data_IF_292508433613
#
_entry.id   IF_292508433613
#
_cell.length_a   1.000
_cell.length_b   1.000
_cell.length_c   1.000
_cell.angle_alpha   90.00
_cell.angle_beta   90.00
_cell.angle_gamma   90.00
#
_symmetry.space_group_name_H-M   'P 1'
#
loop_
_entity.id
_entity.type
_entity.pdbx_description
1 polymer ?
#
# COMPACT_ATOMS: atom_id res chain seq x y z
N UNK A 1 0.43 26.51 0.33
CA UNK A 1 1.87 25.55 0.25
C UNK A 1 2.60 25.12 -1.19
N UNK A 2 3.69 25.13 -0.97
CA UNK A 2 4.16 23.73 -2.32
C UNK A 2 4.47 22.88 -1.77
N UNK A 3 4.29 21.44 -1.93
CA UNK A 3 4.13 20.35 -1.72
C UNK A 3 4.84 19.17 -2.30
N UNK A 4 5.35 18.55 -2.00
CA UNK A 4 5.78 17.39 -2.73
C UNK A 4 5.21 15.74 -2.09
N UNK A 5 4.56 15.25 -2.75
CA UNK A 5 3.88 13.76 -2.09
C UNK A 5 4.58 12.79 -3.14
N UNK A 6 5.08 11.97 -2.85
CA UNK A 6 5.48 11.25 -2.87
C UNK A 6 4.84 9.80 -2.36
N UNK A 7 3.99 8.70 -3.23
CA UNK A 7 3.16 7.75 -2.71
C UNK A 7 3.36 6.30 -3.40
N UNK A 8 2.65 5.35 -3.08
CA UNK A 8 2.55 3.99 -3.66
C UNK A 8 1.12 4.35 -4.77
N UNK A 9 1.85 3.82 -5.90
CA UNK A 9 0.78 3.83 -7.25
C UNK A 9 -0.40 3.47 -6.85
N UNK A 10 -0.91 2.70 -5.68
CA UNK A 10 -1.65 1.92 -5.52
C UNK A 10 -2.87 2.90 -5.07
N UNK A 11 -2.19 4.29 -5.16
CA UNK A 11 -3.63 5.51 -4.59
C UNK A 11 -3.44 6.26 -5.43
N UNK A 12 -2.94 6.02 -7.20
CA UNK A 12 -2.89 7.27 -8.15
C UNK A 12 -4.33 7.58 -8.70
N UNK A 13 -5.56 6.89 -8.56
CA UNK A 13 -6.81 7.38 -8.53
C UNK A 13 -7.30 8.66 -7.17
N UNK A 14 -7.37 7.92 -6.37
CA UNK A 14 -7.56 8.68 -4.76
C UNK A 14 -6.41 9.97 -4.80
N UNK A 15 -5.16 9.83 -5.24
CA UNK A 15 -4.22 11.06 -5.05
C UNK A 15 -4.25 12.36 -5.92
N UNK A 16 -5.00 11.65 -7.41
CA UNK A 16 -5.44 12.13 -8.96
C UNK A 16 -6.44 13.01 -8.46
N UNK A 17 -7.54 12.44 -7.80
CA UNK A 17 -8.52 13.03 -7.39
C UNK A 17 -9.07 13.98 -6.49
N UNK A 18 -7.90 14.16 -5.29
CA UNK A 18 -7.81 14.52 -4.36
C UNK A 18 -6.82 15.53 -4.52
N UNK A 19 -5.99 15.68 -5.33
CA UNK A 19 -4.54 16.45 -5.36
C UNK A 19 -5.64 17.94 -6.51
N UNK A 20 -6.56 17.30 -7.30
CA UNK A 20 -7.11 18.27 -8.20
C UNK A 20 -7.89 19.37 -7.30
N UNK A 21 -8.14 19.02 -6.35
CA UNK A 21 -9.13 19.71 -4.95
C UNK A 21 -8.48 20.33 -3.82
N UNK A 22 -7.16 20.09 -3.83
CA UNK A 22 -6.18 20.33 -3.06
C UNK A 22 -6.39 22.04 -3.15
N UNK A 23 -6.40 22.88 -1.74
CA UNK A 23 -5.78 24.29 -1.47
C UNK A 23 -4.27 24.50 -1.53
N UNK A 24 -3.54 23.62 -1.93
CA UNK A 24 -2.22 23.71 -2.13
C UNK A 24 -2.16 23.34 -3.32
N UNK A 25 -0.20 23.89 -3.98
CA UNK A 25 0.14 23.07 -5.01
C UNK A 25 1.00 21.53 -4.85
N UNK A 26 0.17 20.84 -4.96
CA UNK A 26 0.60 19.36 -4.89
C UNK A 26 1.41 18.73 -6.19
N UNK A 27 3.01 18.32 -6.14
CA UNK A 27 3.46 17.73 -7.48
C UNK A 27 3.45 16.34 -6.64
N UNK A 28 3.29 15.60 -7.43
CA UNK A 28 2.96 13.61 -7.10
C UNK A 28 4.44 12.99 -8.06
N UNK A 29 4.83 11.98 -6.96
CA UNK A 29 5.62 10.70 -7.63
C UNK A 29 5.18 9.57 -7.25
N UNK A 30 4.68 8.85 -8.21
CA UNK A 30 4.45 7.50 -7.53
C UNK A 30 5.27 6.43 -7.72
N UNK A 31 5.37 5.92 -7.16
CA UNK A 31 6.86 4.23 -6.56
C UNK A 31 5.97 3.39 -7.16
N UNK A 32 6.26 2.20 -7.64
CA UNK A 32 5.88 0.77 -8.33
C UNK A 32 5.80 0.32 -6.78
N UNK A 33 4.38 -0.22 -6.85
CA UNK A 33 3.85 -1.27 -5.73
C UNK A 33 4.62 -2.06 -5.39
N UNK A 34 5.55 -2.81 -6.42
CA UNK A 34 6.57 -3.96 -6.49
C UNK A 34 7.61 -3.38 -5.39
N UNK A 35 7.65 -2.23 -5.23
CA UNK A 35 8.34 -2.05 -3.74
C UNK A 35 8.31 -2.47 -2.64
N UNK A 36 7.25 -2.94 -2.73
CA UNK A 36 6.75 -3.88 -0.81
C UNK A 36 7.52 -5.22 -1.47
N UNK A 37 7.78 -5.63 -2.65
CA UNK A 37 8.59 -6.95 -3.00
C UNK A 37 9.99 -6.98 -2.84
N UNK A 38 10.41 -5.86 -2.76
CA UNK A 38 12.11 -6.16 -3.16
C UNK A 38 12.39 -6.04 -1.13
N UNK A 39 11.51 -6.19 -0.45
CA UNK A 39 12.29 -6.00 0.91
C UNK A 39 12.62 -4.76 1.69
N UNK A 40 12.38 -4.43 3.29
CA UNK A 40 12.52 -3.73 4.13
C UNK A 40 13.37 -2.53 3.74
N UNK A 41 14.54 -3.25 3.92
CA UNK A 41 16.15 -2.59 3.53
C UNK A 41 15.49 -1.73 2.16
N UNK A 42 15.47 -2.21 1.24
CA UNK A 42 15.72 -1.91 -0.33
C UNK A 42 14.61 -0.76 -0.66
N UNK A 43 13.28 -1.18 0.13
CA UNK A 43 12.40 -0.54 -0.03
C UNK A 43 12.55 0.87 0.39
N UNK A 44 13.18 1.09 1.75
CA UNK A 44 13.43 2.05 2.63
C UNK A 44 14.93 2.73 1.45
N UNK A 45 15.45 2.11 1.18
CA UNK A 45 16.67 2.37 0.73
C UNK A 45 16.25 3.75 -0.84
N UNK A 46 15.18 3.06 -1.54
CA UNK A 46 14.22 3.65 -3.22
C UNK A 46 13.63 4.68 -2.44
N UNK A 47 12.47 5.10 -1.33
CA UNK A 47 11.91 5.46 -0.65
C UNK A 47 12.92 7.07 -0.17
N UNK A 48 14.01 6.60 0.28
CA UNK A 48 14.65 7.79 1.20
C UNK A 48 15.65 8.62 -0.15
N UNK A 49 15.99 7.47 -1.14
CA UNK A 49 16.51 8.23 -2.37
C UNK A 49 15.51 8.93 -2.99
N UNK A 50 14.12 8.74 -3.09
CA UNK A 50 13.05 9.79 -3.60
C UNK A 50 13.29 11.21 -2.67
N UNK A 51 12.85 10.76 -1.23
CA UNK A 51 12.80 12.13 -0.85
C UNK A 51 14.36 13.19 -0.96
N UNK A 52 15.13 12.20 -0.94
CA UNK A 52 16.65 12.99 -1.03
C UNK A 52 16.50 13.84 -2.29
N UNK A 53 16.15 13.59 -3.42
CA UNK A 53 15.80 14.05 -4.89
C UNK A 53 15.15 15.43 -4.39
N UNK A 54 14.02 15.42 -3.32
CA UNK A 54 13.05 16.75 -3.24
C UNK A 54 14.18 17.72 -3.19
N UNK A 55 13.74 18.95 -3.95
CA UNK A 55 14.51 19.95 -3.94
C UNK A 55 14.12 21.03 -2.68
N UNK A 56 14.49 21.25 -1.72
CA UNK A 56 14.06 21.71 -0.86
C UNK A 56 13.65 23.23 -0.49
N UNK A 57 14.48 24.19 -1.64
CA UNK A 57 14.48 25.81 -1.68
C UNK A 57 12.95 25.89 -2.91
N UNK A 58 12.39 24.76 -3.27
CA UNK A 58 11.25 24.57 -4.17
C UNK A 58 9.85 23.97 -3.44
N UNK A 59 10.32 22.99 -2.26
CA UNK A 59 8.84 22.66 -1.42
C UNK A 59 8.77 23.16 0.15
N UNK A 60 7.84 23.13 0.73
CA UNK A 60 7.98 22.65 2.05
C UNK A 60 7.81 22.07 3.07
N UNK A 61 6.98 20.74 2.35
CA UNK A 61 7.29 19.47 2.84
C UNK A 61 7.10 18.47 2.03
N UNK A 62 7.26 17.34 2.66
CA UNK A 62 7.10 16.24 2.03
C UNK A 62 6.44 15.23 2.21
N UNK A 63 5.15 14.50 1.30
CA UNK A 63 4.55 14.01 1.86
C UNK A 63 4.78 12.73 1.82
N UNK A 64 4.57 11.53 2.40
CA UNK A 64 4.09 10.33 2.25
C UNK A 64 2.90 9.51 2.00
N UNK A 65 2.84 9.12 0.97
CA UNK A 65 1.16 8.34 1.12
C UNK A 65 1.53 6.68 1.15
N UNK A 66 1.77 6.97 2.47
CA UNK A 66 1.93 5.35 2.91
C UNK A 66 1.95 5.32 4.11
N UNK A 67 1.45 3.96 4.53
CA UNK A 67 1.43 3.67 5.97
C UNK A 67 2.89 3.06 6.69
N UNK A 68 3.18 2.10 7.98
CA UNK A 68 4.39 1.84 7.94
C UNK A 68 4.60 0.77 7.34
N UNK A 69 3.77 -0.49 6.58
CA UNK A 69 3.94 -1.43 5.37
C UNK A 69 5.10 -2.16 5.86
N UNK A 70 4.74 -2.83 6.93
CA UNK A 70 6.07 -4.29 7.27
C UNK A 70 7.50 -3.18 7.30
N UNK A 71 7.03 -2.31 8.19
CA UNK A 71 8.01 -1.17 8.52
C UNK A 71 8.98 -0.45 7.12
N UNK A 72 8.48 -0.86 5.68
CA UNK A 72 8.98 -0.09 5.13
C UNK A 72 9.63 1.43 5.04
N UNK A 73 8.93 2.01 5.86
CA UNK A 73 8.74 3.74 6.06
C UNK A 73 9.84 3.93 7.38
N UNK A 74 9.91 2.45 7.84
CA UNK A 74 10.94 2.98 9.20
C UNK A 74 12.54 3.22 9.13
N UNK A 75 12.32 4.62 9.46
CA UNK A 75 14.31 5.11 9.43
C UNK A 75 14.47 6.17 8.11
N UNK A 76 13.30 6.25 7.28
CA UNK A 76 12.98 7.27 6.55
C UNK A 76 13.21 8.83 7.65
N UNK A 77 14.40 9.11 6.96
CA UNK A 77 15.26 10.50 7.79
C UNK A 77 14.59 11.71 6.84
N UNK A 78 13.79 12.52 7.64
CA UNK A 78 13.68 14.26 7.08
C UNK A 78 14.68 15.55 6.84
N UNK A 79 14.95 15.19 5.75
CA UNK A 79 16.60 16.24 5.41
C UNK A 79 16.43 17.64 5.90
N UNK A 80 16.43 18.17 4.68
CA UNK A 80 16.01 19.93 5.35
C UNK A 80 14.49 20.41 5.51
N UNK A 81 13.64 19.32 4.72
CA UNK A 81 12.04 19.83 4.75
C UNK A 81 11.40 18.44 5.74
N UNK A 82 10.50 18.99 6.21
CA UNK A 82 9.67 18.07 7.18
C UNK A 82 9.10 17.10 6.19
N UNK A 83 9.17 15.61 6.72
CA UNK A 83 8.39 14.63 6.27
C UNK A 83 6.87 14.71 7.11
N UNK A 84 5.46 14.56 6.48
CA UNK A 84 4.16 14.07 7.02
C UNK A 84 4.07 12.64 6.42
N UNK A 85 3.61 12.09 7.19
CA UNK A 85 3.29 10.60 7.31
C UNK A 85 2.06 10.31 7.80
N UNK A 86 0.95 9.83 7.23
CA UNK A 86 0.00 9.37 8.13
C UNK A 86 0.54 8.13 8.93
N UNK A 87 -0.44 8.24 10.32
CA UNK A 87 -0.26 7.35 11.44
C UNK A 87 -0.88 5.77 11.19
N UNK A 88 -0.67 4.94 10.29
CA UNK A 88 -1.05 4.18 9.75
C UNK A 88 -0.62 2.89 9.90
N UNK A 89 -1.08 1.57 10.02
CA UNK A 89 -0.19 0.49 10.05
C UNK A 89 0.27 -0.02 8.58
N UNK A 90 -0.69 0.39 7.70
CA UNK A 90 -0.94 -0.23 6.28
C UNK A 90 -1.51 0.93 5.45
N UNK A 91 -1.52 0.72 3.72
CA UNK A 91 -2.12 1.49 3.10
C UNK A 91 -3.51 0.93 3.64
N UNK A 92 -4.28 -0.03 3.92
CA UNK A 92 -5.70 0.03 3.95
C UNK A 92 -5.94 0.82 5.14
N UNK A 93 -5.76 0.89 6.14
CA UNK A 93 -5.61 2.04 7.09
C UNK A 93 -6.32 3.38 6.11
N UNK A 94 -5.17 4.00 5.40
CA UNK A 94 -5.42 4.96 4.34
C UNK A 94 -6.84 4.95 3.48
N UNK A 95 -7.18 3.77 2.71
CA UNK A 95 -8.08 3.87 2.27
C UNK A 95 -9.64 3.64 3.08
N UNK A 96 -9.88 2.91 4.25
CA UNK A 96 -10.76 3.12 5.13
C UNK A 96 -10.69 4.74 6.08
N UNK A 97 -9.72 5.13 5.76
CA UNK A 97 -9.90 7.07 6.14
C UNK A 97 -9.85 6.30 8.10
N UNK A 98 -9.44 5.44 8.47
CA UNK A 98 -9.25 5.10 9.98
C UNK A 98 -8.47 3.92 10.68
N UNK A 99 -7.44 4.24 11.68
CA UNK A 99 -6.83 2.68 12.22
C UNK A 99 -7.97 2.14 12.94
N UNK A 100 -8.50 2.79 13.48
CA UNK A 100 -10.15 1.89 14.49
C UNK A 100 -11.06 1.07 13.64
N UNK A 101 -11.21 2.04 11.88
CA UNK A 101 -12.22 1.02 11.11
C UNK A 101 -11.24 0.13 10.69
N UNK A 102 -10.12 0.29 10.06
CA UNK A 102 -9.49 -0.85 10.04
C UNK A 102 -9.11 -2.21 10.21
N UNK A 103 -8.82 -1.94 11.82
CA UNK A 103 -8.68 -2.98 13.17
C UNK A 103 -9.88 -3.55 13.35
N UNK A 104 -11.36 -3.03 13.62
CA UNK A 104 -12.59 -3.60 13.68
C UNK A 104 -12.93 -4.31 12.52
N UNK A 105 -12.47 -3.89 11.87
CA UNK A 105 -13.48 -4.70 9.95
C UNK A 105 -11.88 -6.15 10.18
N UNK A 106 -10.51 -6.28 10.14
CA UNK A 106 -9.99 -6.90 10.30
C UNK A 106 -9.97 -8.23 11.07
N UNK A 107 -10.60 -7.54 12.64
CA UNK A 107 -10.48 -8.65 13.73
C UNK A 107 -12.05 -9.51 13.39
N UNK A 108 -12.60 -8.65 12.73
CA UNK A 108 -14.40 -9.54 12.47
C UNK A 108 -14.16 -10.84 11.04
N UNK A 109 -13.56 -9.88 10.43
CA UNK A 109 -12.98 -10.69 8.90
C UNK A 109 -11.42 -11.92 8.67
N UNK A 110 -11.51 -12.60 9.41
CA UNK A 110 -9.82 -13.44 9.50
C UNK A 110 -10.18 -14.00 8.29
N UNK A 111 -8.85 -13.92 7.55
CA UNK A 111 -8.68 -14.73 6.54
C UNK A 111 -9.33 -13.60 5.34
N UNK A 112 -9.29 -12.29 5.30
CA UNK A 112 -9.82 -10.89 4.50
C UNK A 112 -8.37 -10.79 3.30
N UNK A 113 -8.62 -10.56 2.05
CA UNK A 113 -7.79 -9.93 0.96
C UNK A 113 -8.71 -8.61 0.38
N UNK A 114 -8.08 -7.30 0.97
CA UNK A 114 -8.52 -6.23 0.41
C UNK A 114 -7.65 -6.33 -1.13
N UNK A 115 -8.65 -5.00 -2.06
CA UNK A 115 -8.92 -5.12 -3.56
C UNK A 115 -9.21 -3.61 -3.33
N UNK A 116 -9.00 -2.98 -4.62
CA UNK A 116 -9.08 -1.58 -4.86
C UNK A 116 -8.93 -1.20 -6.15
N UNK A 117 -9.13 -0.46 -7.01
CA UNK A 117 -8.87 -0.21 -8.41
C UNK A 117 -7.18 -0.14 -8.41
N UNK A 118 -6.47 0.86 -7.54
CA UNK A 118 -5.17 0.42 -7.74
C UNK A 118 -3.79 -0.35 -7.48
N UNK A 119 -4.84 -1.62 -6.67
CA UNK A 119 -3.75 -3.02 -6.59
C UNK A 119 -4.72 -3.86 -7.91
N UNK A 120 -5.92 -3.70 -8.53
CA UNK A 120 -5.73 -4.17 -9.83
C UNK A 120 -5.22 -3.90 -10.65
N UNK A 121 -5.25 -2.41 -10.97
CA UNK A 121 -4.29 -1.86 -12.17
C UNK A 121 -3.32 -1.98 -12.08
N UNK A 122 -2.20 -1.95 -10.77
CA UNK A 122 -1.20 -1.62 -10.50
C UNK A 122 0.10 -3.00 -10.55
N UNK A 123 -1.13 -3.93 -10.48
CA UNK A 123 -0.84 -5.65 -10.23
C UNK A 123 0.02 -6.10 -11.30
N UNK A 124 -0.24 -5.56 -12.71
CA UNK A 124 0.54 -6.72 -13.97
C UNK A 124 -0.74 -7.41 -14.42
N UNK A 125 -0.13 -7.64 -15.49
CA UNK A 125 -0.89 -8.39 -16.81
C UNK A 125 -1.78 -9.98 -16.04
N UNK A 126 -0.19 -10.42 -14.85
CA UNK A 126 -0.60 -11.93 -14.42
C UNK A 126 -0.63 -11.24 -12.89
N UNK A 127 -2.05 -12.14 -12.39
CA UNK A 127 -2.93 -11.15 -11.55
C UNK A 127 -2.26 -10.96 -9.69
N UNK A 128 -2.71 -10.66 -8.94
CA UNK A 128 -2.10 -9.74 -7.86
C UNK A 128 -1.06 -11.01 -7.26
N UNK A 129 -1.50 -12.34 -7.14
CA UNK A 129 -1.17 -13.24 -5.81
C UNK A 129 0.18 -13.73 -6.43
N UNK A 130 0.10 -13.44 -7.99
CA UNK A 130 1.70 -13.67 -7.94
C UNK A 130 2.78 -13.01 -7.81
N UNK A 131 2.29 -12.06 -7.49
CA UNK A 131 3.05 -10.84 -7.16
C UNK A 131 3.56 -10.89 -5.16
N UNK A 132 2.39 -11.43 -4.37
CA UNK A 132 3.27 -11.79 -2.94
C UNK A 132 4.67 -12.43 -3.21
N UNK A 133 5.53 -11.35 -2.43
CA UNK A 133 6.70 -11.52 -2.19
C UNK A 133 7.67 -13.05 -2.31
N UNK A 134 7.14 -13.88 -2.29
CA UNK A 134 7.36 -15.57 -2.28
C UNK A 134 7.37 -16.36 -3.48
N UNK A 135 6.46 -15.72 -4.06
CA UNK A 135 5.25 -16.62 -5.25
C UNK A 135 6.38 -16.40 -6.34
N UNK A 136 6.86 -14.76 -7.12
CA UNK A 136 8.14 -14.65 -7.93
C UNK A 136 9.41 -15.38 -7.61
N UNK A 137 9.80 -15.70 -6.58
CA UNK A 137 10.89 -16.10 -6.09
C UNK A 137 11.18 -17.95 -6.51
N UNK A 138 9.57 -18.21 -6.23
CA UNK A 138 9.33 -20.16 -6.52
C UNK A 138 8.75 -20.02 -7.71
N UNK A 139 8.92 -19.41 -8.59
CA UNK A 139 7.62 -19.61 -9.66
C UNK A 139 6.23 -19.57 -9.94
N UNK A 140 5.42 -18.89 -8.96
CA UNK A 140 4.01 -18.39 -9.37
C UNK A 140 3.87 -17.98 -10.41
N UNK A 141 3.00 -18.07 -11.53
CA UNK A 141 2.53 -17.43 -12.75
C UNK A 141 3.21 -18.98 -13.89
N UNK A 142 3.83 -19.81 -13.59
CA UNK A 142 4.44 -20.69 -14.61
C UNK A 142 3.04 -21.69 -14.03
N UNK A 143 1.98 -21.93 -16.00
CA UNK A 143 1.14 -22.85 -15.31
C UNK A 143 2.09 -24.15 -14.86
N UNK A 144 1.30 -25.70 -14.66
CA UNK A 144 1.84 -26.72 -13.74
C UNK A 144 2.35 -27.34 -14.27
N UNK A 145 2.10 -27.50 -16.16
CA UNK A 145 3.47 -27.74 -17.27
C UNK A 145 4.43 -27.39 -17.14
N UNK A 146 4.69 -25.92 -16.65
CA UNK A 146 5.92 -25.15 -17.04
C UNK A 146 6.53 -25.22 -15.45
N UNK A 147 5.67 -25.46 -14.37
CA UNK A 147 6.93 -25.87 -13.45
C UNK A 147 7.00 -27.26 -13.45
N UNK A 148 6.62 -28.58 -14.49
CA UNK A 148 6.94 -29.63 -14.52
C UNK A 148 8.04 -29.51 -15.53
N UNK A 149 7.39 -28.44 -16.30
CA UNK A 149 9.29 -28.73 -17.39
C UNK A 149 10.37 -28.24 -16.64
N UNK A 150 10.63 -27.67 -16.18
CA UNK A 150 11.73 -26.74 -15.44
C UNK A 150 12.10 -27.33 -14.21
N UNK A 151 11.02 -28.07 -13.21
CA UNK A 151 11.38 -28.32 -11.65
C UNK A 151 10.96 -30.43 -11.93
N UNK A 152 10.64 -30.80 -12.58
CA UNK A 152 10.10 -31.95 -12.12
C UNK A 152 8.87 -31.92 -11.82
N UNK A 153 8.16 -32.78 -12.07
CA UNK A 153 6.70 -33.43 -11.49
C UNK A 153 6.36 -33.94 -10.21
N UNK A 154 7.93 -33.93 -9.37
CA UNK A 154 7.17 -34.03 -7.95
C UNK A 154 7.85 -33.22 -7.29
N UNK A 155 9.08 -31.84 -7.46
CA UNK A 155 8.93 -30.41 -7.43
C UNK A 155 7.85 -29.41 -7.97
N UNK A 156 7.52 -29.60 -8.46
CA UNK A 156 6.07 -29.17 -9.08
C UNK A 156 4.75 -29.21 -8.11
N UNK A 157 4.63 -30.34 -7.39
CA UNK A 157 3.71 -30.98 -6.79
C UNK A 157 3.54 -30.20 -5.68
N UNK A 158 5.00 -30.34 -5.49
CA UNK A 158 5.54 -29.48 -4.10
C UNK A 158 5.53 -28.01 -3.93
N UNK A 159 6.00 -27.63 -4.79
CA UNK A 159 5.71 -25.79 -5.15
C UNK A 159 4.48 -25.74 -4.41
N UNK A 160 3.83 -26.13 -6.09
CA UNK A 160 1.89 -26.29 -6.14
C UNK A 160 1.57 -26.03 -4.42
N UNK A 161 1.82 -27.14 -3.56
CA UNK A 161 1.70 -27.83 -2.51
C UNK A 161 1.99 -26.36 -1.51
N UNK A 162 3.06 -25.76 -1.58
CA UNK A 162 3.14 -24.90 -1.21
C UNK A 162 3.11 -23.62 -1.33
N UNK A 163 2.38 -23.21 -2.40
CA UNK A 163 2.11 -22.12 -3.00
C UNK A 163 0.50 -21.94 -2.49
N UNK A 164 0.17 -23.25 -2.48
CA UNK A 164 -1.40 -23.40 -2.02
C UNK A 164 -1.57 -22.60 -0.37
N UNK A 165 -0.45 -23.10 0.68
CA UNK A 165 -0.17 -23.06 2.24
C UNK A 165 -0.47 -21.57 1.81
N UNK A 166 0.04 -20.42 1.21
CA UNK A 166 0.31 -19.46 1.29
C UNK A 166 -1.10 -18.69 1.24
N UNK A 167 -1.85 -19.21 0.51
CA UNK A 167 -3.58 -19.22 0.80
C UNK A 167 -4.21 -19.64 1.21
N UNK A 168 -3.83 -20.55 2.34
CA UNK A 168 -5.10 -21.48 2.69
C UNK A 168 -5.30 -20.53 3.86
N UNK A 169 -4.71 -19.72 4.46
CA UNK A 169 -5.50 -18.65 5.81
C UNK A 169 -6.30 -17.26 4.86
N UNK A 170 -6.21 -17.55 3.82
CA UNK A 170 -7.21 -16.32 2.92
C UNK A 170 -8.65 -16.89 2.63
N UNK A 171 -10.32 -16.65 2.85
CA UNK A 171 -11.29 -16.95 2.64
C UNK A 171 -12.14 -16.35 2.08
N UNK A 172 -11.70 -14.85 2.17
CA UNK A 172 -13.01 -13.77 1.59
C UNK A 172 -11.98 -12.81 0.80
N UNK A 173 -12.60 -12.51 -0.15
CA UNK A 173 -12.27 -10.59 -0.66
C UNK A 173 -13.31 -9.83 -0.67
N UNK A 174 -12.22 -8.52 -0.39
CA UNK A 174 -13.20 -7.68 0.24
C UNK A 174 -12.49 -6.14 -0.62
N UNK A 175 -13.79 -6.13 -1.93
CA UNK A 175 -12.95 -4.81 -2.41
C UNK A 175 -14.03 -3.47 -1.77
N UNK A 176 -12.87 -2.54 -1.55
CA UNK A 176 -13.27 -1.06 -1.28
C UNK A 176 -13.37 -0.49 -2.40
N UNK A 177 -14.59 0.09 -2.73
CA UNK A 177 -14.88 1.01 -3.28
C UNK A 177 -14.92 2.15 -2.97
N UNK A 178 -13.92 3.43 -3.70
CA UNK A 178 -13.29 4.42 -3.16
C UNK A 178 -13.91 5.58 -3.47
N UNK A 179 -15.32 5.49 -4.54
CA UNK A 179 -15.65 6.38 -5.33
C UNK A 179 -14.87 7.34 -6.34
N UNK A 180 -13.87 6.45 -6.77
CA UNK A 180 -13.20 7.59 -8.09
C UNK A 180 -12.68 6.31 -8.92
N UNK A 181 -13.27 5.01 -8.83
CA UNK A 181 -13.85 4.20 -10.07
C UNK A 181 -14.36 4.51 -11.58
N UNK A 182 -13.75 4.53 -12.26
CA UNK A 182 -14.41 4.55 -13.73
C UNK A 182 -16.13 3.96 -13.77
N UNK A 183 -16.18 2.55 -13.45
CA UNK A 183 -16.45 1.73 -13.75
C UNK A 183 -16.82 0.56 -12.65
N UNK A 184 -17.95 -0.01 -12.32
CA UNK A 184 -18.19 -1.53 -11.96
C UNK A 184 -17.53 -2.08 -12.15
N UNK A 185 -16.42 -2.31 -12.84
CA UNK A 185 -15.37 -3.61 -13.53
C UNK A 185 -14.82 -3.96 -12.89
N UNK A 186 -13.96 -2.84 -11.93
CA UNK A 186 -12.90 -3.34 -10.81
C UNK A 186 -13.40 -4.73 -9.64
N UNK A 187 -14.81 -4.09 -9.42
CA UNK A 187 -16.02 -4.83 -8.37
C UNK A 187 -15.79 -6.19 -8.96
N UNK A 188 -16.35 -5.88 -10.46
CA UNK A 188 -16.50 -7.54 -10.98
C UNK A 188 -15.37 -8.31 -10.93
N UNK A 189 -14.38 -7.82 -11.71
CA UNK A 189 -13.27 -8.83 -11.64
C UNK A 189 -13.10 -9.18 -10.46
N UNK A 190 -12.85 -8.99 -9.25
CA UNK A 190 -13.01 -9.07 -7.61
C UNK A 190 -14.28 -10.00 -7.50
N UNK A 191 -15.19 -10.13 -7.38
CA UNK A 191 -16.09 -10.80 -7.73
C UNK A 191 -16.77 -12.18 -8.12
N UNK A 192 -15.81 -12.05 -9.69
CA UNK A 192 -15.35 -13.55 -10.44
C UNK A 192 -13.83 -14.27 -10.09
N UNK A 193 -13.02 -13.81 -9.28
CA UNK A 193 -12.15 -14.07 -8.67
C UNK A 193 -12.45 -15.16 -7.46
N UNK A 194 -13.22 -13.87 -6.78
CA UNK A 194 -14.05 -14.71 -5.64
C UNK A 194 -14.72 -16.45 -5.80
N UNK A 195 -15.85 -15.90 -6.83
CA UNK A 195 -16.31 -17.13 -7.39
C UNK A 195 -15.45 -18.41 -7.77
N UNK A 196 -14.45 -18.33 -8.47
CA UNK A 196 -13.42 -19.08 -9.27
C UNK A 196 -12.94 -19.69 -8.30
N UNK A 197 -12.49 -19.10 -6.90
CA UNK A 197 -11.68 -19.90 -5.46
C UNK A 197 -12.63 -20.57 -4.81
N UNK A 198 -13.94 -20.30 -4.88
CA UNK A 198 -14.69 -20.64 -3.86
C UNK A 198 -14.66 -19.92 -2.49
N UNK A 199 -14.16 -18.51 -2.36
CA UNK A 199 -13.98 -17.55 -1.35
C UNK A 199 -15.17 -16.48 -1.53
N UNK A 200 -15.52 -16.38 -0.26
CA UNK A 200 -16.37 -14.84 0.16
C UNK A 200 -16.23 -13.58 -0.84
N UNK A 201 -17.29 -12.91 -0.85
CA UNK A 201 -17.46 -11.77 -1.57
C UNK A 201 -17.60 -10.90 -0.58
N UNK A 202 -17.31 -9.30 -0.79
CA UNK A 202 -18.04 -8.72 0.17
C UNK A 202 -17.09 -7.46 -0.10
N UNK A 203 -18.15 -6.11 -0.63
CA UNK A 203 -17.87 -4.95 -0.90
C UNK A 203 -18.02 -3.94 0.14
N UNK A 204 -17.10 -2.68 0.45
CA UNK A 204 -16.89 -2.24 1.27
C UNK A 204 -16.39 -0.73 0.92
N UNK A 205 -17.56 0.38 1.45
CA UNK A 205 -16.74 1.60 0.91
C UNK A 205 -16.29 2.40 1.63
N UNK A 206 -14.72 2.75 0.59
CA UNK A 206 -14.02 3.48 1.29
C UNK A 206 -14.00 5.07 1.57
N UNK A 207 -12.81 5.46 2.40
CA UNK A 207 -12.89 6.85 2.77
C UNK A 207 -11.65 7.71 2.51
N UNK A 208 -12.30 8.79 1.40
CA UNK A 208 -10.98 9.63 0.95
C UNK A 208 -10.51 10.69 2.40
N UNK A 209 -10.89 10.67 3.75
CA UNK A 209 -11.10 11.85 4.20
C UNK A 209 -9.81 12.21 4.43
N UNK A 210 -9.02 10.75 5.11
CA UNK A 210 -7.29 11.09 5.40
C UNK A 210 -6.76 10.81 4.57
N UNK A 211 -6.89 10.82 3.15
CA UNK A 211 -6.03 11.24 1.64
C UNK A 211 -6.30 12.76 1.56
N UNK A 212 -7.41 13.14 1.25
CA UNK A 212 -7.76 15.00 1.21
C UNK A 212 -7.43 15.56 2.26
N UNK A 213 -7.10 14.91 3.57
CA UNK A 213 -6.52 15.88 4.86
C UNK A 213 -5.17 15.57 4.59
N UNK A 214 -3.92 14.96 4.16
CA UNK A 214 -2.93 14.48 3.85
C UNK A 214 -2.47 15.83 2.82
N UNK A 215 -3.03 15.31 1.79
CA UNK A 215 -2.45 16.56 0.65
C UNK A 215 -3.17 18.27 0.95
N UNK A 216 -4.60 18.45 1.92
CA UNK A 216 -4.92 19.78 2.06
C UNK A 216 -4.24 20.19 3.23
N UNK A 217 -3.41 20.00 3.80
CA UNK A 217 -2.05 20.52 4.84
C UNK A 217 -2.91 20.45 6.35
N UNK A 218 -3.85 19.94 6.36
CA UNK A 218 -4.56 19.40 7.49
C UNK A 218 -4.08 18.57 8.61
N UNK A 219 -3.26 18.45 8.88
CA UNK A 219 -2.32 17.04 9.62
C UNK A 219 -2.62 16.89 11.21
N UNK A 220 -3.24 16.90 11.61
CA UNK A 220 -3.83 16.64 12.87
C UNK A 220 -3.19 15.35 13.75
N UNK A 221 -2.28 15.75 14.62
CA UNK A 221 -1.21 15.06 15.19
C UNK A 221 -1.99 13.37 15.69
N UNK A 222 -2.91 13.07 15.87
CA UNK A 222 -3.31 11.81 15.89
C UNK A 222 -3.43 11.10 14.93
N UNK A 223 -3.95 11.44 13.71
CA UNK A 223 -3.71 10.93 12.21
C UNK A 223 -2.31 10.94 11.75
N UNK A 224 -1.76 12.08 11.99
CA UNK A 224 -0.53 12.28 11.06
C UNK A 224 1.14 12.20 12.38
N UNK A 225 1.86 12.34 11.35
CA UNK A 225 3.26 12.41 12.14
C UNK A 225 3.66 13.43 11.34
N UNK A 226 4.35 14.47 11.38
CA UNK A 226 5.34 15.53 11.55
C UNK A 226 6.96 15.21 11.81
N UNK A 227 7.75 15.10 10.90
CA UNK A 227 8.94 14.68 10.93
C UNK A 227 10.06 15.87 10.89
N UNK A 228 10.52 16.40 12.15
CA UNK A 228 11.30 17.58 11.51
C UNK A 228 12.40 17.53 11.14
N UNK A 229 13.04 18.35 10.34
CA UNK A 229 14.61 18.35 9.77
C UNK A 229 15.38 17.51 10.69
N UNK A 230 15.92 16.72 9.92
CA UNK A 230 16.89 16.13 11.59
C UNK A 230 16.85 14.84 12.42
N UNK A 231 15.12 14.68 11.72
CA UNK A 231 14.90 13.10 12.58
C UNK A 231 14.60 12.40 11.47
N UNK A 232 14.40 11.19 11.92
CA UNK A 232 13.70 10.11 10.94
C UNK A 232 12.84 9.34 11.82
N UNK A 233 11.32 8.76 11.25
CA UNK A 233 10.69 7.62 11.14
C UNK A 233 10.91 6.84 12.47
N UNK A 234 10.76 6.04 13.28
CA UNK A 234 10.56 4.93 13.96
C UNK A 234 9.20 4.06 14.22
N UNK A 235 9.32 2.96 14.06
CA UNK A 235 8.09 2.12 14.65
C UNK A 235 8.37 2.10 16.06
N UNK A 236 6.20 2.21 16.36
CA UNK A 236 6.46 2.28 17.61
C UNK A 236 5.22 1.04 17.96
N UNK A 237 4.97 0.67 18.80
CA UNK A 237 4.50 -0.77 19.11
C UNK A 237 2.92 -0.44 19.98
N UNK A 238 2.90 0.60 19.58
CA UNK A 238 1.68 1.00 20.93
C UNK A 238 0.78 2.08 19.74
N UNK A 239 -0.77 2.76 20.47
CA UNK A 239 -1.47 3.18 19.35
C UNK A 239 -0.85 4.06 18.45
N UNK A 240 0.55 4.74 18.44
CA UNK A 240 0.63 6.14 17.98
C UNK A 240 1.62 5.41 16.54
N UNK A 241 1.51 4.18 16.62
CA UNK A 241 2.47 3.61 15.20
C UNK A 241 3.50 4.15 14.58
N UNK A 242 3.89 4.56 14.71
CA UNK A 242 5.69 5.68 14.51
C UNK A 242 5.60 6.76 15.35
N UNK A 243 6.91 7.12 15.52
CA UNK A 243 7.05 8.58 16.43
C UNK A 243 8.63 8.81 14.93
N UNK A 244 8.90 10.66 15.66
CA UNK A 244 10.33 11.02 15.31
C UNK A 244 11.05 10.81 16.34
N UNK A 245 12.20 10.19 15.65
CA UNK A 245 13.43 10.20 16.67
C UNK A 245 14.61 11.15 16.13
N UNK A 246 15.30 12.07 16.88
CA UNK A 246 17.10 12.33 16.20
C UNK A 246 17.48 11.40 15.58
N UNK A 247 18.32 12.03 14.72
CA UNK A 247 19.81 11.11 14.16
C UNK A 247 20.80 11.33 14.66
#
# INVERSE_FOLDING_TARGET
MRLKLISCEIFYREFSATVARSPHIVDVEFLPKGLHDVGTEKMRAELQAAVDRVDSARYEAVLLGYGLCNNGIAGLTARQIPLVVPRAHDCITLFLGSSKRYLEYFDSHPGVFFKTTGWIERGGSDGELTQLAIGKAIGWGANYEALVAKYGEDNARYLQEQLGAMTQNYSQFTYIEMGVEPDGSFEQRTRDEAAKRGWKFEKLAGNLAMIERLVSGAWDAQEFLVVPPGHRIAARYDEGIIAAEAV
#
